data_IF_222824248635
#
_entry.id   IF_222824248635
#
_cell.length_a   1.000
_cell.length_b   1.000
_cell.length_c   1.000
_cell.angle_alpha   90.00
_cell.angle_beta   90.00
_cell.angle_gamma   90.00
#
_symmetry.space_group_name_H-M   'P 1'
#
loop_
_entity.id
_entity.type
_entity.pdbx_description
1 polymer ?
#
# COMPACT_ATOMS: atom_id res chain seq x y z
N UNK A 1 -1.69 36.08 -15.45
CA UNK A 1 -3.13 35.97 -15.31
C UNK A 1 -3.74 37.25 -16.26
N UNK A 2 -3.30 38.45 -17.14
CA UNK A 2 -3.54 39.18 -17.81
C UNK A 2 -3.65 38.05 -19.39
N UNK A 3 -3.41 37.33 -19.69
CA UNK A 3 -3.15 36.85 -21.14
C UNK A 3 -2.53 37.29 -21.87
N UNK A 4 -1.08 37.67 -21.25
CA UNK A 4 -0.37 38.18 -22.09
C UNK A 4 0.82 37.85 -21.91
N UNK A 5 1.85 36.93 -23.12
CA UNK A 5 2.92 36.23 -23.21
C UNK A 5 4.33 37.30 -22.13
N UNK A 6 4.34 36.75 -21.30
CA UNK A 6 5.30 37.35 -20.41
C UNK A 6 7.13 36.83 -21.01
N UNK A 7 6.92 35.91 -21.25
CA UNK A 7 8.32 34.88 -21.84
C UNK A 7 8.49 33.89 -22.92
N UNK A 8 9.46 33.92 -24.00
CA UNK A 8 9.49 33.14 -24.49
C UNK A 8 11.21 32.61 -25.03
N UNK A 9 11.59 31.84 -24.72
CA UNK A 9 12.37 30.95 -25.53
C UNK A 9 12.78 29.93 -26.28
N UNK A 10 13.73 30.07 -26.79
CA UNK A 10 14.85 29.32 -27.96
C UNK A 10 15.42 28.50 -27.69
N UNK A 11 15.33 26.98 -28.05
CA UNK A 11 16.59 26.05 -28.13
C UNK A 11 16.65 25.58 -29.63
N UNK A 12 17.99 25.14 -29.75
CA UNK A 12 17.95 24.21 -31.03
C UNK A 12 17.26 23.66 -31.36
N UNK A 13 17.06 23.16 -32.61
CA UNK A 13 15.93 22.33 -33.08
C UNK A 13 16.35 20.55 -32.87
N UNK A 14 17.40 20.43 -32.27
CA UNK A 14 18.14 19.36 -31.30
C UNK A 14 18.45 19.21 -30.26
N UNK A 15 17.94 20.45 -29.17
CA UNK A 15 18.32 20.19 -28.06
C UNK A 15 16.41 20.00 -27.15
N UNK A 16 16.13 18.83 -27.22
CA UNK A 16 14.52 18.74 -26.83
C UNK A 16 15.02 18.80 -25.28
N UNK A 17 15.89 18.19 -25.39
CA UNK A 17 16.43 17.82 -23.56
C UNK A 17 16.52 19.03 -22.13
N UNK A 18 17.45 20.49 -23.30
CA UNK A 18 17.41 21.40 -22.32
C UNK A 18 15.64 21.99 -22.21
N UNK A 19 15.23 21.72 -23.63
CA UNK A 19 14.06 22.71 -23.58
C UNK A 19 12.96 22.23 -22.94
N UNK A 20 12.81 20.76 -22.79
CA UNK A 20 11.91 19.87 -22.07
C UNK A 20 12.41 20.26 -20.58
N UNK A 21 13.75 20.22 -19.95
CA UNK A 21 13.97 20.26 -18.22
C UNK A 21 13.96 21.69 -18.12
N UNK A 22 13.90 22.93 -18.83
CA UNK A 22 13.12 23.82 -19.03
C UNK A 22 12.01 24.43 -18.73
N UNK A 23 10.95 24.00 -19.42
CA UNK A 23 9.62 23.50 -19.33
C UNK A 23 9.08 22.51 -17.73
N UNK A 24 9.86 22.24 -17.23
CA UNK A 24 9.52 21.10 -16.34
C UNK A 24 10.15 22.10 -15.18
N UNK A 25 11.07 22.60 -14.96
CA UNK A 25 11.36 23.67 -14.29
C UNK A 25 11.13 24.74 -14.10
N UNK A 26 10.43 25.36 -14.98
CA UNK A 26 9.16 26.40 -14.65
C UNK A 26 7.60 26.28 -14.50
N UNK A 27 7.14 24.76 -14.78
CA UNK A 27 6.06 24.43 -14.55
C UNK A 27 6.46 24.19 -12.65
N UNK A 28 6.77 23.50 -11.98
CA UNK A 28 7.47 22.63 -10.54
C UNK A 28 7.58 24.40 -9.87
N UNK A 29 8.24 25.57 -10.56
CA UNK A 29 8.07 26.52 -9.71
C UNK A 29 6.78 28.03 -9.52
N UNK A 30 5.80 27.29 -10.81
CA UNK A 30 5.29 28.01 -11.16
C UNK A 30 3.78 27.20 -10.36
N UNK A 31 2.61 26.62 -11.55
CA UNK A 31 1.62 26.49 -10.82
C UNK A 31 1.51 24.62 -10.26
N UNK A 32 2.98 24.30 -10.69
CA UNK A 32 2.77 22.60 -10.09
C UNK A 32 3.90 22.47 -9.24
N UNK A 33 3.91 23.64 -8.38
CA UNK A 33 4.97 24.16 -6.96
C UNK A 33 4.23 22.92 -6.05
N UNK A 34 3.13 22.54 -5.93
CA UNK A 34 2.32 21.90 -4.68
C UNK A 34 3.29 20.18 -5.26
N UNK A 35 3.24 19.88 -6.17
CA UNK A 35 3.66 18.93 -6.93
C UNK A 35 5.11 18.35 -7.33
N UNK A 36 5.98 19.71 -6.56
CA UNK A 36 7.44 19.59 -7.14
C UNK A 36 8.47 18.49 -7.00
N UNK A 37 8.26 18.03 -5.87
CA UNK A 37 9.11 16.57 -5.17
C UNK A 37 8.60 15.58 -6.27
N UNK A 38 7.50 15.14 -6.31
CA UNK A 38 7.27 14.13 -6.97
C UNK A 38 7.46 14.13 -8.73
N UNK A 39 6.94 15.35 -8.88
CA UNK A 39 7.32 16.18 -10.45
C UNK A 39 8.73 15.86 -10.91
N UNK A 40 9.60 16.08 -9.88
CA UNK A 40 10.88 15.94 -9.78
C UNK A 40 11.38 14.12 -10.42
N UNK A 41 10.94 13.39 -9.99
CA UNK A 41 10.57 12.06 -9.00
C UNK A 41 10.65 11.32 -10.91
N UNK A 42 9.10 11.97 -11.39
CA UNK A 42 8.60 11.70 -12.94
C UNK A 42 9.57 11.79 -13.83
N UNK A 43 10.04 12.99 -13.77
CA UNK A 43 10.87 13.57 -14.52
C UNK A 43 12.47 12.33 -14.56
N UNK A 44 12.92 12.15 -13.52
CA UNK A 44 13.89 11.53 -13.25
C UNK A 44 13.99 9.62 -13.96
N UNK A 45 12.31 9.84 -13.56
CA UNK A 45 12.39 8.56 -13.99
C UNK A 45 12.37 7.78 -15.43
N UNK A 46 11.63 9.06 -16.21
CA UNK A 46 11.62 9.02 -17.51
C UNK A 46 12.83 8.88 -18.36
N UNK A 47 13.94 10.29 -17.64
CA UNK A 47 14.96 10.14 -17.97
C UNK A 47 15.93 9.16 -17.63
N UNK A 48 16.04 8.18 -16.70
CA UNK A 48 16.65 7.13 -16.11
C UNK A 48 15.86 5.94 -17.33
N UNK A 49 14.50 5.66 -17.81
CA UNK A 49 14.23 5.04 -18.44
C UNK A 49 14.73 5.20 -20.04
N UNK A 50 15.29 6.71 -20.57
CA UNK A 50 15.25 6.90 -21.98
C UNK A 50 16.95 6.79 -21.95
N UNK A 51 17.61 6.83 -20.89
CA UNK A 51 18.82 6.65 -20.73
C UNK A 51 19.44 4.72 -20.85
N UNK A 52 18.47 4.69 -20.01
CA UNK A 52 18.71 2.61 -19.93
C UNK A 52 19.31 2.93 -18.04
N UNK A 53 19.10 3.89 -17.77
CA UNK A 53 19.69 3.52 -16.35
C UNK A 53 19.13 2.79 -15.34
N UNK A 54 19.20 1.59 -15.18
CA UNK A 54 18.77 0.30 -14.08
C UNK A 54 19.02 1.48 -12.97
N UNK A 55 20.01 1.77 -12.39
CA UNK A 55 20.18 1.65 -10.85
C UNK A 55 19.39 3.03 -10.45
N UNK A 56 19.35 4.24 -11.27
CA UNK A 56 18.74 5.39 -11.25
C UNK A 56 17.25 4.79 -11.29
N UNK A 57 16.83 4.12 -12.14
CA UNK A 57 15.38 3.80 -12.18
C UNK A 57 14.96 2.86 -10.60
N UNK A 58 15.70 2.12 -10.17
CA UNK A 58 15.17 1.11 -9.22
C UNK A 58 15.36 2.24 -8.00
N UNK A 59 16.45 3.43 -7.29
CA UNK A 59 16.23 4.19 -7.23
C UNK A 59 14.85 4.92 -6.79
N UNK A 60 14.53 5.22 -7.95
CA UNK A 60 13.03 6.12 -7.63
C UNK A 60 12.02 5.28 -7.24
N UNK A 61 12.09 4.01 -7.25
CA UNK A 61 10.49 3.12 -6.80
C UNK A 61 10.95 2.17 -5.67
N UNK A 62 10.01 2.62 -5.10
CA UNK A 62 9.52 1.23 -4.15
C UNK A 62 9.88 -0.09 -4.12
N UNK A 63 10.28 -0.44 -3.45
CA UNK A 63 10.97 -2.37 -3.56
C UNK A 63 9.33 -2.78 -4.24
N UNK A 64 8.44 -2.48 -3.41
CA UNK A 64 7.21 -3.20 -3.81
C UNK A 64 6.22 -2.59 -5.26
N UNK A 65 7.28 -1.48 -6.09
CA UNK A 65 6.72 -1.21 -6.97
C UNK A 65 6.38 -2.24 -8.04
N UNK A 66 5.02 -1.82 -8.59
CA UNK A 66 4.33 -2.72 -9.74
C UNK A 66 3.92 -2.01 -10.60
N UNK A 67 4.35 -2.06 -12.27
CA UNK A 67 3.86 -1.49 -13.64
C UNK A 67 2.90 -2.75 -13.91
N UNK A 68 1.55 -1.98 -14.17
CA UNK A 68 0.36 -3.03 -14.51
C UNK A 68 0.43 -2.37 -15.91
N UNK A 69 -0.57 -3.12 -17.01
CA UNK A 69 -0.53 -2.72 -18.51
C UNK A 69 -1.59 -3.48 -19.12
N UNK A 70 -3.04 -3.46 -19.01
CA UNK A 70 -3.84 -4.44 -19.39
C UNK A 70 -3.87 -4.19 -21.35
N UNK A 71 -2.97 -3.54 -21.78
CA UNK A 71 -3.21 -3.16 -23.04
C UNK A 71 -2.74 -4.45 -23.78
N UNK A 72 -3.40 -4.62 -25.08
CA UNK A 72 -3.38 -5.58 -25.87
C UNK A 72 -1.95 -6.34 -26.24
N UNK A 73 -1.00 -5.06 -26.34
CA UNK A 73 0.25 -5.15 -26.70
C UNK A 73 1.00 -6.16 -25.51
N UNK A 74 0.54 -5.60 -24.42
CA UNK A 74 1.83 -6.01 -23.28
C UNK A 74 0.69 -7.55 -22.34
N UNK A 75 0.52 -8.00 -22.54
CA UNK A 75 -0.37 -9.46 -22.44
C UNK A 75 0.23 -9.68 -20.94
N UNK A 76 1.18 -9.23 -20.75
CA UNK A 76 1.70 -9.91 -19.18
C UNK A 76 1.05 -8.62 -18.02
N UNK A 77 0.19 -9.04 -16.82
CA UNK A 77 -0.73 -8.33 -16.27
C UNK A 77 0.73 -7.21 -15.18
N UNK A 78 1.57 -7.83 -14.62
CA UNK A 78 1.97 -7.36 -13.34
C UNK A 78 3.77 -7.26 -13.88
N UNK A 79 4.34 -6.71 -13.39
CA UNK A 79 5.91 -6.12 -13.28
C UNK A 79 6.49 -5.56 -12.34
N UNK A 80 7.71 -6.25 -11.82
CA UNK A 80 8.63 -5.53 -11.10
C UNK A 80 9.25 -4.29 -11.60
N UNK A 81 10.11 -3.47 -11.41
CA UNK A 81 10.71 -2.61 -11.95
C UNK A 81 12.11 -3.17 -12.61
N UNK A 82 12.53 -4.37 -12.15
CA UNK A 82 13.69 -5.03 -13.42
C UNK A 82 12.79 -5.72 -14.26
N UNK A 83 11.51 -6.00 -14.15
CA UNK A 83 11.29 -6.30 -15.74
C UNK A 83 11.04 -5.74 -16.72
N UNK A 84 10.64 -4.23 -15.72
CA UNK A 84 10.02 -3.38 -16.91
C UNK A 84 11.29 -2.92 -17.74
N UNK A 85 12.59 -2.82 -16.91
CA UNK A 85 13.77 -2.28 -17.42
C UNK A 85 14.46 -3.16 -18.32
N UNK A 86 14.05 -4.58 -18.32
CA UNK A 86 14.81 -5.82 -19.15
C UNK A 86 13.71 -5.48 -20.47
N UNK A 87 12.44 -5.30 -20.13
CA UNK A 87 11.57 -5.35 -21.43
C UNK A 87 11.55 -4.12 -22.20
N UNK A 88 12.30 -3.21 -21.88
CA UNK A 88 12.35 -1.68 -22.05
C UNK A 88 13.72 -1.49 -23.07
N UNK A 89 15.10 -2.05 -22.19
CA UNK A 89 15.68 -2.72 -23.14
C UNK A 89 15.88 -3.37 -24.20
N UNK A 90 14.50 -4.46 -24.15
CA UNK A 90 15.09 -5.15 -25.35
C UNK A 90 13.79 -4.20 -26.58
N UNK A 91 13.11 -3.83 -26.48
CA UNK A 91 12.36 -2.94 -27.18
C UNK A 91 13.86 -1.58 -27.74
N UNK A 92 14.63 -1.03 -27.25
CA UNK A 92 15.55 -0.15 -27.14
C UNK A 92 16.72 -0.59 -28.09
N UNK A 93 16.89 -2.25 -28.07
CA UNK A 93 17.86 -2.89 -28.87
C UNK A 93 16.67 -3.37 -30.07
N UNK A 94 15.59 -2.87 -30.53
CA UNK A 94 14.79 -3.36 -31.89
C UNK A 94 14.79 -2.04 -32.68
N UNK A 95 15.56 -0.77 -31.95
CA UNK A 95 15.59 0.84 -32.98
C UNK A 95 16.95 1.02 -32.67
N UNK A 96 17.26 2.12 -34.00
CA UNK A 96 18.78 2.97 -33.87
C UNK A 96 18.95 4.01 -32.79
N UNK A 97 17.34 4.62 -32.43
CA UNK A 97 17.05 4.98 -31.48
C UNK A 97 15.91 5.29 -30.71
N UNK A 98 16.11 5.51 -30.04
CA UNK A 98 14.60 6.03 -28.64
C UNK A 98 13.96 7.02 -27.71
N UNK A 99 13.52 7.70 -27.66
CA UNK A 99 13.23 8.93 -27.12
C UNK A 99 11.85 8.59 -26.83
N UNK A 100 12.07 9.07 -25.04
CA UNK A 100 10.77 8.93 -24.36
C UNK A 100 10.84 10.12 -23.88
N UNK A 101 9.54 11.07 -23.40
CA UNK A 101 8.88 11.76 -22.50
C UNK A 101 7.84 11.76 -22.38
N UNK A 102 7.23 12.95 -21.21
CA UNK A 102 5.78 13.28 -20.66
C UNK A 102 5.13 14.20 -21.35
N UNK A 103 4.51 14.54 -22.31
CA UNK A 103 4.12 15.47 -23.40
C UNK A 103 2.65 16.08 -22.77
N UNK A 104 1.98 15.58 -21.32
CA UNK A 104 1.21 15.95 -20.39
C UNK A 104 1.16 15.37 -18.91
N UNK A 105 0.80 16.27 -18.29
CA UNK A 105 0.80 15.87 -16.81
C UNK A 105 -0.37 16.39 -16.02
N UNK A 106 -1.52 15.66 -15.46
CA UNK A 106 -2.22 16.38 -14.48
C UNK A 106 -2.09 15.65 -13.00
N UNK A 107 -2.07 16.41 -11.84
CA UNK A 107 -2.36 15.85 -10.78
C UNK A 107 -3.25 16.22 -9.79
N UNK A 108 -3.58 14.90 -9.60
CA UNK A 108 -5.27 14.50 -8.76
C UNK A 108 -4.72 14.83 -7.51
N UNK A 109 -3.66 14.32 -6.51
CA UNK A 109 -3.31 14.79 -5.38
C UNK A 109 -1.87 14.97 -5.47
N UNK A 110 -0.63 14.96 -4.79
CA UNK A 110 0.80 14.49 -4.43
C UNK A 110 1.11 13.20 -4.80
N UNK A 111 0.27 12.21 -4.36
CA UNK A 111 0.66 11.15 -4.20
C UNK A 111 -0.30 9.86 -5.50
N UNK A 112 -0.93 11.21 -6.23
CA UNK A 112 -1.33 10.37 -7.86
C UNK A 112 -0.98 11.36 -9.06
N UNK A 113 -0.64 10.99 -9.94
CA UNK A 113 -0.75 11.45 -11.35
C UNK A 113 -1.35 11.01 -12.22
N UNK A 114 -1.65 11.76 -13.35
CA UNK A 114 -2.18 10.76 -14.98
C UNK A 114 -1.20 11.45 -15.87
N UNK A 115 -0.42 10.76 -16.65
CA UNK A 115 0.35 11.55 -17.71
C UNK A 115 -0.05 10.60 -18.95
N UNK A 116 0.31 11.44 -20.32
CA UNK A 116 0.48 11.30 -21.33
C UNK A 116 1.83 10.93 -21.61
N UNK A 117 2.18 9.41 -22.10
CA UNK A 117 3.60 9.51 -22.49
C UNK A 117 3.86 8.81 -23.39
N UNK A 118 5.27 9.45 -24.42
CA UNK A 118 4.91 9.69 -25.63
C UNK A 118 6.43 9.33 -25.73
N UNK A 119 6.72 8.23 -26.98
CA UNK A 119 7.95 7.79 -27.12
C UNK A 119 7.75 7.27 -28.47
N UNK A 120 9.54 7.89 -29.66
CA UNK A 120 9.75 8.00 -30.38
C UNK A 120 10.81 7.20 -30.97
N UNK A 121 10.85 6.50 -32.13
CA UNK A 121 11.89 5.49 -32.62
C UNK A 121 12.16 5.51 -34.00
N UNK A 122 13.35 5.49 -34.19
CA UNK A 122 13.94 5.35 -35.93
C UNK A 122 14.21 3.65 -35.65
N UNK A 123 13.60 2.11 -36.47
CA UNK A 123 14.08 1.12 -36.80
C UNK A 123 15.23 1.27 -37.19
N UNK A 124 15.69 0.21 -37.18
CA UNK A 124 16.94 -0.60 -38.24
C UNK A 124 17.11 -0.26 -39.92
N UNK A 125 15.56 -0.37 -40.27
CA UNK A 125 15.57 0.06 -41.27
C UNK A 125 14.96 1.07 -41.55
N UNK A 126 15.52 2.03 -40.93
CA UNK A 126 15.09 3.81 -40.83
C UNK A 126 13.31 4.03 -40.86
N UNK A 127 12.66 3.22 -40.29
CA UNK A 127 10.84 3.69 -40.50
C UNK A 127 10.98 4.42 -39.13
N UNK A 128 10.13 5.38 -38.98
CA UNK A 128 9.78 6.04 -38.16
C UNK A 128 8.65 5.87 -36.95
N UNK A 129 8.95 5.31 -36.06
CA UNK A 129 7.86 4.84 -34.78
C UNK A 129 7.70 5.88 -33.90
N UNK A 130 6.32 5.73 -33.54
CA UNK A 130 5.78 7.10 -32.66
C UNK A 130 4.38 5.75 -31.82
N UNK A 131 4.32 5.68 -30.69
CA UNK A 131 3.22 6.22 -29.50
C UNK A 131 2.89 6.78 -28.63
N UNK A 132 1.85 6.20 -27.95
CA UNK A 132 1.75 7.47 -27.08
C UNK A 132 0.94 5.90 -26.18
N UNK A 133 0.65 6.56 -24.43
CA UNK A 133 -0.06 5.55 -23.59
C UNK A 133 -0.40 6.73 -22.85
N UNK A 134 -1.30 6.18 -21.47
CA UNK A 134 -1.98 7.21 -20.37
C UNK A 134 -1.19 6.60 -19.49
N UNK A 135 -1.07 6.82 -18.21
CA UNK A 135 -0.49 6.23 -17.35
C UNK A 135 -0.82 6.95 -16.18
N UNK A 136 -1.19 6.11 -15.45
CA UNK A 136 -1.81 6.42 -13.78
C UNK A 136 -0.94 6.45 -12.56
N UNK A 137 0.03 7.18 -12.56
CA UNK A 137 1.21 7.18 -12.05
C UNK A 137 0.86 7.15 -9.95
N UNK A 138 1.45 6.00 -8.83
CA UNK A 138 1.26 6.61 -7.54
C UNK A 138 2.55 6.34 -7.05
N UNK A 139 2.11 7.91 -6.28
CA UNK A 139 3.80 7.91 -4.99
C UNK A 139 3.33 7.66 -3.61
N UNK A 140 4.51 7.31 -2.93
CA UNK A 140 4.54 6.90 -1.48
C UNK A 140 6.09 7.01 -0.80
N UNK A 141 5.94 8.35 -0.09
CA UNK A 141 7.25 8.32 0.69
C UNK A 141 8.29 9.49 -0.08
N UNK A 142 8.05 9.99 -1.15
CA UNK A 142 8.39 10.47 -2.22
C UNK A 142 9.00 9.35 -3.35
N UNK A 143 8.39 8.36 -3.61
CA UNK A 143 9.05 7.23 -4.42
C UNK A 143 8.06 6.60 -5.33
N UNK A 144 8.06 6.13 -6.41
CA UNK A 144 6.86 5.38 -7.09
C UNK A 144 6.81 4.12 -6.72
N UNK A 145 5.11 4.24 -6.25
CA UNK A 145 4.53 2.59 -6.06
C UNK A 145 3.82 1.95 -7.34
N UNK A 146 3.21 2.65 -7.73
CA UNK A 146 3.01 1.87 -9.29
C UNK A 146 2.75 2.73 -9.97
N UNK A 147 2.62 1.98 -11.21
CA UNK A 147 2.17 2.98 -12.57
C UNK A 147 1.54 1.98 -13.11
N UNK A 148 0.21 2.53 -13.43
CA UNK A 148 -0.57 2.02 -14.61
C UNK A 148 -1.21 2.10 -15.60
N UNK A 149 -0.52 1.68 -17.14
CA UNK A 149 -0.64 2.19 -18.46
C UNK A 149 -2.12 1.79 -18.75
N UNK A 150 -2.59 2.81 -20.04
CA UNK A 150 -4.04 2.34 -20.45
C UNK A 150 -3.86 2.98 -22.11
N UNK A 151 -4.13 2.44 -22.80
CA UNK A 151 -4.59 3.20 -24.58
C UNK A 151 -5.01 4.38 -24.55
N UNK A 152 -4.48 5.17 -25.11
CA UNK A 152 -4.67 6.70 -25.15
C UNK A 152 -6.55 6.79 -25.55
N UNK A 153 -7.15 5.92 -25.99
CA UNK A 153 -8.46 5.52 -26.49
C UNK A 153 -9.43 5.21 -24.94
N UNK A 154 -8.69 5.16 -24.04
CA UNK A 154 -9.05 4.51 -22.50
C UNK A 154 -8.74 5.90 -21.26
N UNK A 155 -8.86 6.72 -22.00
CA UNK A 155 -8.60 8.38 -21.04
C UNK A 155 -9.64 8.53 -19.88
N UNK A 156 -11.17 8.49 -20.30
CA UNK A 156 -11.95 8.40 -19.24
C UNK A 156 -11.41 7.27 -18.24
N UNK A 157 -11.42 6.14 -18.75
CA UNK A 157 -11.02 5.07 -17.76
C UNK A 157 -10.05 5.06 -16.70
N UNK A 158 -8.98 5.87 -17.33
CA UNK A 158 -7.49 5.96 -17.05
C UNK A 158 -7.87 7.24 -15.40
N UNK A 159 -8.41 8.71 -15.77
CA UNK A 159 -9.12 9.00 -14.66
C UNK A 159 -9.91 8.85 -14.18
N UNK A 160 -11.00 8.22 -14.18
CA UNK A 160 -11.33 7.14 -13.32
C UNK A 160 -10.61 6.11 -12.02
N UNK A 161 -9.82 5.28 -12.88
CA UNK A 161 -8.80 4.72 -11.97
C UNK A 161 -8.05 5.86 -10.88
N UNK A 162 -7.39 6.93 -11.82
CA UNK A 162 -6.35 7.62 -11.17
C UNK A 162 -7.13 8.33 -9.84
N UNK A 163 -8.58 8.85 -10.19
CA UNK A 163 -9.83 9.36 -9.26
C UNK A 163 -9.96 8.55 -7.89
N UNK A 164 -10.50 7.06 -7.81
CA UNK A 164 -10.10 6.37 -6.93
C UNK A 164 -9.23 5.58 -6.44
N UNK A 165 -7.67 6.24 -6.84
CA UNK A 165 -6.75 5.91 -5.93
C UNK A 165 -6.40 7.47 -4.96
N UNK A 166 -6.68 8.60 -5.71
CA UNK A 166 -6.61 9.90 -5.09
C UNK A 166 -7.53 9.71 -3.46
N UNK A 167 -8.66 9.11 -3.65
CA UNK A 167 -9.75 8.87 -2.79
C UNK A 167 -9.32 8.14 -1.63
N UNK A 168 -8.77 7.14 -2.37
CA UNK A 168 -8.52 5.70 -1.32
C UNK A 168 -7.37 6.34 -0.74
N UNK A 169 -6.12 7.37 -0.86
CA UNK A 169 -4.98 7.62 -0.26
C UNK A 169 -5.43 8.98 0.52
N UNK A 170 -6.39 9.83 0.91
CA UNK A 170 -7.02 10.77 0.72
C UNK A 170 -7.87 10.42 1.89
N UNK A 171 -8.48 9.23 2.02
CA UNK A 171 -9.65 8.52 3.12
C UNK A 171 -8.58 8.15 4.40
N UNK A 172 -9.57 8.74 5.31
CA UNK A 172 -9.18 8.41 6.99
C UNK A 172 -9.20 7.13 7.05
N UNK A 173 -9.70 6.42 6.51
CA UNK A 173 -9.62 4.96 6.58
C UNK A 173 -8.96 3.80 5.72
N UNK A 174 -7.63 5.16 5.59
CA UNK A 174 -6.45 4.45 4.57
C UNK A 174 -5.86 3.49 5.75
N UNK A 175 -5.20 2.08 5.18
CA UNK A 175 -4.97 1.57 6.04
C UNK A 175 -3.00 1.58 5.44
N UNK A 176 -3.12 2.97 6.31
CA UNK A 176 -1.38 3.60 6.33
C UNK A 176 -1.29 4.68 7.34
N UNK A 177 -0.42 4.95 7.83
CA UNK A 177 -0.37 5.71 9.25
C UNK A 177 1.70 6.07 9.46
N UNK A 178 1.93 6.23 10.29
CA UNK A 178 3.42 7.07 10.65
C UNK A 178 4.09 5.47 11.00
N UNK A 179 3.84 4.46 11.47
CA UNK A 179 4.26 3.36 12.06
C UNK A 179 4.05 2.35 10.47
N UNK A 180 3.35 2.15 9.37
CA UNK A 180 3.13 1.30 8.41
C UNK A 180 4.72 2.32 7.66
N UNK A 181 4.65 3.71 7.82
CA UNK A 181 5.41 3.94 7.12
C UNK A 181 6.91 3.49 7.17
N UNK A 182 7.40 3.54 8.42
CA UNK A 182 8.41 3.30 9.36
C UNK A 182 8.92 1.60 8.99
N UNK A 183 7.69 1.27 8.92
CA UNK A 183 7.79 -0.42 8.86
C UNK A 183 8.33 -0.43 7.01
N UNK A 184 7.56 -0.35 6.42
CA UNK A 184 8.10 -0.03 5.16
C UNK A 184 9.80 0.51 4.46
N UNK A 185 9.90 1.78 5.41
CA UNK A 185 10.97 2.09 5.11
C UNK A 185 12.42 1.01 5.39
N UNK A 186 12.03 0.38 6.96
CA UNK A 186 12.87 -0.69 7.06
C UNK A 186 13.04 -2.19 6.23
N UNK A 187 11.94 -2.41 5.61
CA UNK A 187 11.80 -3.50 4.42
C UNK A 187 12.37 -3.12 3.20
N UNK A 188 12.53 -1.85 2.79
CA UNK A 188 12.80 -1.20 2.18
C UNK A 188 14.48 -1.47 2.13
N UNK A 189 15.04 -0.47 3.30
CA UNK A 189 16.94 -0.58 4.10
C UNK A 189 17.40 -2.18 3.81
N UNK A 190 16.00 -3.15 4.16
CA UNK A 190 16.27 -4.66 3.83
C UNK A 190 17.03 -4.86 1.90
N UNK A 191 15.62 -5.08 1.91
CA UNK A 191 16.16 -4.96 0.18
C UNK A 191 17.14 -4.80 -0.49
N UNK A 192 17.72 -3.18 0.15
CA UNK A 192 18.95 -2.51 -0.12
C UNK A 192 20.02 -3.15 0.28
N UNK A 193 20.03 -4.33 1.66
CA UNK A 193 21.55 -4.50 2.02
C UNK A 193 22.01 -3.52 2.84
N UNK A 194 21.20 -2.43 3.58
CA UNK A 194 21.84 -1.50 4.37
C UNK A 194 21.38 -2.05 5.15
N UNK A 195 21.72 -2.70 6.46
CA UNK A 195 21.80 -2.59 8.09
C UNK A 195 22.08 -1.63 8.72
N UNK A 196 22.83 -0.66 8.04
CA UNK A 196 22.72 0.86 9.07
C UNK A 196 21.20 1.74 9.00
N UNK A 197 20.55 1.60 7.87
CA UNK A 197 19.91 2.48 7.65
C UNK A 197 18.30 1.53 8.33
N UNK A 198 18.37 0.05 8.05
CA UNK A 198 17.34 -0.61 9.28
C UNK A 198 17.81 -0.04 10.94
N UNK A 199 18.96 -0.10 11.39
CA UNK A 199 18.95 -0.07 12.35
C UNK A 199 18.74 1.61 12.90
N UNK A 200 18.69 2.57 12.00
CA UNK A 200 18.48 4.07 11.91
C UNK A 200 17.21 4.75 12.40
N UNK A 201 16.07 3.34 11.91
CA UNK A 201 14.72 3.11 12.50
C UNK A 201 14.15 2.94 13.38
N UNK A 202 15.48 2.61 14.36
CA UNK A 202 14.75 1.76 15.49
C UNK A 202 15.23 2.68 17.11
N UNK A 203 14.26 2.64 17.86
CA UNK A 203 14.85 3.36 19.65
C UNK A 203 16.32 2.56 20.04
N UNK A 204 16.91 3.17 20.54
CA UNK A 204 18.16 2.45 20.93
C UNK A 204 17.99 1.68 22.23
N UNK A 205 16.58 1.52 22.67
CA UNK A 205 15.64 0.67 23.69
C UNK A 205 14.47 -0.45 23.09
N UNK A 206 14.85 -0.21 22.11
CA UNK A 206 13.89 -1.03 20.96
C UNK A 206 13.37 -2.38 21.88
N UNK A 207 12.39 -2.66 21.61
CA UNK A 207 12.16 -4.03 22.11
C UNK A 207 11.75 -5.07 21.22
N UNK A 208 12.26 -6.32 20.91
CA UNK A 208 12.28 -7.25 20.21
C UNK A 208 11.17 -8.34 20.93
N UNK A 209 10.08 -8.73 19.99
CA UNK A 209 9.50 -9.82 21.34
C UNK A 209 8.70 -10.89 20.12
N UNK A 210 9.53 -12.13 20.30
CA UNK A 210 9.14 -13.48 19.43
C UNK A 210 8.22 -14.00 19.83
N UNK A 211 7.32 -14.25 19.74
CA UNK A 211 5.89 -15.22 20.22
C UNK A 211 5.82 -16.41 19.17
N UNK A 212 6.47 -16.47 18.16
CA UNK A 212 6.42 -17.79 17.79
C UNK A 212 6.72 -18.87 18.59
N UNK A 213 6.37 -20.15 18.55
CA UNK A 213 6.37 -21.88 19.52
C UNK A 213 7.99 -22.16 18.97
N UNK A 214 8.99 -21.85 19.97
CA UNK A 214 10.44 -22.64 20.07
C UNK A 214 11.24 -21.20 20.03
N UNK A 215 10.62 -20.08 19.63
CA UNK A 215 11.86 -19.22 19.42
C UNK A 215 11.24 -18.02 21.22
N UNK A 216 10.40 -17.66 21.63
CA UNK A 216 10.32 -16.84 22.65
C UNK A 216 11.11 -16.03 23.04
N UNK A 217 11.79 -15.46 22.72
CA UNK A 217 12.84 -14.60 22.71
C UNK A 217 12.52 -12.69 23.21
N UNK A 218 12.63 -12.44 24.03
CA UNK A 218 12.14 -11.27 24.54
C UNK A 218 13.80 -10.53 24.66
N UNK A 219 14.18 -9.57 23.54
CA UNK A 219 15.61 -9.09 23.37
C UNK A 219 15.41 -7.71 23.65
N UNK A 220 15.73 -6.54 23.89
CA UNK A 220 16.35 -5.12 24.06
C UNK A 220 17.59 -4.68 23.76
N UNK A 221 17.35 -3.61 23.31
CA UNK A 221 18.38 -2.72 22.51
C UNK A 221 18.42 -3.12 21.18
N UNK A 222 19.08 -1.86 20.17
CA UNK A 222 19.21 -1.36 18.90
C UNK A 222 20.36 -2.87 18.46
N UNK A 223 21.44 -3.17 19.55
CA UNK A 223 22.52 -4.04 19.72
C UNK A 223 22.48 -5.51 18.79
N UNK A 224 20.54 -5.96 19.40
CA UNK A 224 20.34 -7.11 19.20
C UNK A 224 19.74 -7.08 17.65
N UNK A 225 19.49 -6.22 16.92
CA UNK A 225 19.20 -5.79 15.50
C UNK A 225 20.91 -6.21 14.65
N UNK A 226 22.11 -5.78 14.95
CA UNK A 226 23.22 -5.04 14.74
C UNK A 226 23.79 -6.81 14.91
N UNK A 227 22.98 -7.75 15.00
CA UNK A 227 23.42 -8.91 15.20
C UNK A 227 22.33 -9.89 14.11
N UNK A 228 20.99 -9.34 14.19
CA UNK A 228 19.63 -9.99 13.67
C UNK A 228 20.05 -9.72 11.97
N UNK A 229 19.59 -8.70 11.83
CA UNK A 229 19.70 -7.97 10.50
C UNK A 229 20.55 -8.75 9.52
N UNK A 230 21.89 -8.49 9.45
CA UNK A 230 23.20 -9.58 8.97
C UNK A 230 23.19 -10.81 8.53
N UNK A 231 22.07 -11.93 9.80
CA UNK A 231 21.87 -13.02 10.12
C UNK A 231 20.85 -13.21 8.82
N UNK A 232 19.67 -12.49 8.40
CA UNK A 232 18.43 -12.12 7.85
C UNK A 232 18.99 -12.36 6.48
N UNK A 233 19.88 -10.93 6.37
CA UNK A 233 20.17 -10.72 5.18
C UNK A 233 21.16 -11.78 4.18
N UNK A 234 21.88 -12.49 5.23
CA UNK A 234 22.61 -14.13 5.00
C UNK A 234 22.15 -14.99 4.35
N UNK A 235 20.49 -14.96 4.84
CA UNK A 235 19.55 -16.34 4.76
C UNK A 235 18.64 -15.97 3.69
N UNK A 236 18.18 -14.69 3.38
CA UNK A 236 17.25 -14.56 2.81
C UNK A 236 17.62 -13.16 1.26
N UNK A 237 17.12 -13.45 0.47
CA UNK A 237 17.62 -12.50 -0.73
C UNK A 237 16.24 -11.56 -1.19
N UNK A 238 15.06 -11.84 -0.55
CA UNK A 238 13.53 -11.20 -0.81
C UNK A 238 12.93 -11.22 0.17
N UNK A 239 12.50 -9.65 0.61
CA UNK A 239 11.38 -9.21 1.58
C UNK A 239 10.36 -8.75 1.40
N UNK A 240 9.37 -9.07 1.35
CA UNK A 240 8.36 -8.79 1.26
C UNK A 240 7.27 -8.58 2.35
N UNK A 241 6.20 -7.57 1.86
CA UNK A 241 6.07 -7.14 3.74
C UNK A 241 4.17 -6.69 2.70
N UNK A 242 3.19 -6.98 3.91
CA UNK A 242 1.75 -6.29 3.38
C UNK A 242 1.41 -5.58 4.54
N UNK A 243 0.88 -4.51 4.60
CA UNK A 243 -0.13 -4.12 6.06
C UNK A 243 -1.54 -4.63 6.15
N UNK A 244 -1.65 -5.34 7.19
CA UNK A 244 -3.22 -5.60 7.57
C UNK A 244 -4.03 -4.90 8.47
N UNK A 245 -3.48 -4.26 8.82
CA UNK A 245 -3.75 -3.15 9.89
C UNK A 245 -3.43 -2.43 10.58
N UNK A 246 -3.82 -1.16 10.37
CA UNK A 246 -3.50 0.06 11.28
C UNK A 246 -4.34 0.62 12.42
N UNK A 247 -3.96 1.50 13.98
CA UNK A 247 -4.03 1.63 14.40
C UNK A 247 -3.50 2.59 15.28
N UNK A 248 -4.06 4.35 15.09
CA UNK A 248 -3.50 5.53 15.36
C UNK A 248 -2.55 5.94 14.63
N UNK A 249 -1.72 6.86 15.11
CA UNK A 249 -0.37 6.74 14.16
C UNK A 249 0.58 5.69 14.17
N UNK A 250 0.38 5.28 15.58
CA UNK A 250 1.95 4.40 15.99
C UNK A 250 1.57 2.81 15.86
N UNK A 251 0.58 2.10 15.96
CA UNK A 251 0.52 0.72 15.25
C UNK A 251 0.41 0.59 14.33
N UNK A 252 1.38 -0.60 13.25
CA UNK A 252 0.41 -1.35 12.51
C UNK A 252 0.73 -2.92 12.61
N UNK A 253 0.00 -3.50 11.87
CA UNK A 253 -0.22 -5.01 12.32
C UNK A 253 0.21 -5.55 10.37
N UNK A 254 1.30 -6.06 10.12
CA UNK A 254 2.05 -6.58 8.91
C UNK A 254 2.00 -8.08 8.76
N UNK A 255 2.39 -8.28 7.42
CA UNK A 255 2.17 -9.79 6.83
C UNK A 255 3.26 -9.99 6.64
N UNK A 256 4.62 -10.40 6.51
CA UNK A 256 5.49 -10.62 5.82
C UNK A 256 5.95 -11.98 5.20
N UNK A 257 6.91 -12.03 3.90
CA UNK A 257 7.27 -13.34 3.60
C UNK A 257 8.77 -13.11 3.22
N UNK A 258 9.79 -13.65 3.88
CA UNK A 258 11.29 -13.84 3.60
C UNK A 258 11.42 -15.02 2.45
N UNK A 259 12.35 -14.74 1.44
CA UNK A 259 12.42 -16.05 0.70
C UNK A 259 13.85 -16.07 0.18
N UNK A 260 14.93 -16.86 -0.34
CA UNK A 260 15.84 -16.93 -1.30
C UNK A 260 15.87 -17.44 -2.41
N UNK A 261 16.76 -17.60 -2.66
CA UNK A 261 16.47 -17.96 -4.61
C UNK A 261 16.96 -20.02 -4.68
N UNK A 262 16.58 -20.30 -3.83
CA UNK A 262 16.72 -21.91 -3.01
C UNK A 262 15.63 -22.43 -2.92
N UNK A 263 14.47 -21.52 -3.03
CA UNK A 263 13.19 -21.47 -2.31
C UNK A 263 13.00 -21.95 -0.90
N UNK A 264 13.99 -21.03 -0.11
CA UNK A 264 13.37 -21.80 1.48
C UNK A 264 12.87 -20.28 1.45
N UNK A 265 11.76 -20.37 2.39
CA UNK A 265 10.56 -18.98 2.73
C UNK A 265 10.23 -19.14 4.16
N UNK A 266 9.96 -18.10 4.76
CA UNK A 266 9.38 -17.93 5.86
C UNK A 266 8.13 -16.52 5.73
N UNK A 267 7.37 -17.03 6.18
CA UNK A 267 6.27 -16.11 6.84
C UNK A 267 6.03 -15.77 8.06
N UNK A 268 5.53 -14.54 8.21
CA UNK A 268 5.89 -13.77 9.63
C UNK A 268 4.29 -12.81 9.35
N UNK A 269 3.86 -12.64 10.86
CA UNK A 269 2.99 -11.27 11.11
C UNK A 269 3.90 -10.54 11.96
N UNK A 270 4.07 -9.26 11.75
CA UNK A 270 4.86 -8.05 12.48
C UNK A 270 3.53 -7.24 13.55
N UNK A 271 3.72 -7.18 14.50
CA UNK A 271 3.50 -5.44 15.17
C UNK A 271 4.24 -4.55 15.38
N UNK A 272 4.00 -3.36 14.74
CA UNK A 272 5.27 -2.46 15.11
C UNK A 272 4.63 -1.21 15.71
N UNK A 273 5.28 -0.94 16.53
CA UNK A 273 5.06 0.31 17.71
C UNK A 273 5.79 1.24 17.92
N UNK A 274 5.46 3.14 17.40
CA UNK A 274 6.06 3.90 17.11
C UNK A 274 6.07 4.55 18.68
N UNK A 275 7.43 5.09 19.14
CA UNK A 275 7.11 6.29 20.04
C UNK A 275 7.08 7.69 19.58
N UNK A 276 6.82 8.54 20.67
CA UNK A 276 6.66 9.89 19.93
C UNK A 276 7.53 10.48 18.96
N UNK A 277 9.03 10.07 19.11
CA UNK A 277 10.29 10.17 18.52
C UNK A 277 10.01 10.04 16.69
N UNK A 278 8.94 8.92 16.57
CA UNK A 278 8.78 8.32 15.00
C UNK A 278 9.75 7.18 14.37
N UNK A 279 10.37 6.82 16.17
CA UNK A 279 11.46 5.85 15.67
C UNK A 279 10.36 4.43 16.21
N UNK A 280 10.92 3.16 15.87
CA UNK A 280 10.05 1.91 16.57
C UNK A 280 10.64 1.54 17.50
N UNK A 281 10.14 1.31 18.49
CA UNK A 281 10.61 1.29 20.12
C UNK A 281 9.85 -0.02 20.46
N UNK A 282 9.05 -0.91 19.20
CA UNK A 282 8.95 -1.90 19.56
C UNK A 282 8.33 -3.18 18.36
N UNK A 283 8.95 -4.43 18.28
CA UNK A 283 8.67 -5.22 16.92
C UNK A 283 8.14 -6.39 18.01
N UNK A 284 6.90 -7.14 17.31
CA UNK A 284 6.68 -8.03 17.99
C UNK A 284 5.92 -9.44 16.44
N UNK A 285 6.85 -10.14 16.82
CA UNK A 285 6.71 -11.58 15.73
C UNK A 285 5.91 -12.32 16.33
N UNK A 286 4.55 -13.09 15.59
CA UNK A 286 3.62 -13.89 15.15
C UNK A 286 3.96 -14.88 14.41
N UNK A 287 3.12 -16.05 14.23
CA UNK A 287 3.50 -16.96 13.27
C UNK A 287 2.37 -16.46 11.83
N UNK A 288 3.01 -16.92 11.10
CA UNK A 288 2.06 -16.54 9.78
C UNK A 288 0.70 -16.67 9.93
N UNK A 289 0.15 -17.91 10.31
CA UNK A 289 -1.46 -18.16 10.07
C UNK A 289 -1.74 -17.64 11.50
N UNK A 290 -0.89 -17.33 12.27
CA UNK A 290 -1.45 -16.86 13.64
C UNK A 290 -2.14 -15.52 13.83
N UNK A 291 -3.05 -14.76 13.09
CA UNK A 291 -3.57 -13.89 13.15
C UNK A 291 -3.99 -13.57 14.13
N UNK A 292 -4.83 -14.64 14.64
CA UNK A 292 -6.12 -13.78 15.64
C UNK A 292 -5.46 -13.23 17.05
N UNK A 293 -4.04 -14.05 17.31
CA UNK A 293 -3.20 -13.41 18.54
C UNK A 293 -2.69 -12.09 17.97
N UNK A 294 -1.72 -11.84 17.13
CA UNK A 294 -1.56 -10.60 16.94
C UNK A 294 -2.75 -9.51 16.53
N UNK A 295 -3.66 -9.98 15.75
CA UNK A 295 -4.47 -8.69 15.96
C UNK A 295 -5.13 -8.27 17.32
N UNK A 296 -5.31 -9.23 18.11
CA UNK A 296 -5.80 -9.26 19.54
C UNK A 296 -4.65 -8.45 20.37
N UNK A 297 -3.58 -8.41 20.09
CA UNK A 297 -2.33 -7.65 20.73
C UNK A 297 -2.33 -5.80 20.05
N UNK A 298 -2.61 -5.93 18.77
CA UNK A 298 -2.57 -4.54 18.06
C UNK A 298 -3.84 -3.82 18.80
N UNK A 299 -4.90 -4.35 18.98
CA UNK A 299 -6.66 -3.98 19.39
C UNK A 299 -6.52 -2.99 20.98
N UNK A 300 -5.22 -4.27 21.91
CA UNK A 300 -5.03 -4.11 23.28
C UNK A 300 -4.06 -3.21 23.36
N UNK A 301 -3.09 -3.06 22.91
CA UNK A 301 -1.40 -1.59 22.57
C UNK A 301 -2.80 -0.67 22.08
N UNK A 302 -3.33 -0.73 20.98
CA UNK A 302 -4.23 0.71 20.67
C UNK A 302 -5.24 0.93 21.75
N UNK A 303 -6.00 0.33 22.63
CA UNK A 303 -6.65 0.55 23.58
C UNK A 303 -6.15 0.59 25.01
N UNK A 304 -4.79 0.57 25.16
CA UNK A 304 -3.94 0.88 25.90
C UNK A 304 -3.13 2.20 26.04
N UNK A 305 -3.30 2.71 25.09
CA UNK A 305 -2.60 3.99 24.52
C UNK A 305 -3.32 5.07 23.83
N UNK A 306 -2.88 5.02 22.61
CA UNK A 306 -3.81 6.26 22.12
C UNK A 306 -5.37 6.53 21.52
N UNK A 307 -5.65 5.01 21.50
CA UNK A 307 -7.41 4.39 21.75
C UNK A 307 -7.92 4.68 22.86
N UNK A 308 -7.12 4.67 24.30
CA UNK A 308 -7.73 4.64 25.58
C UNK A 308 -8.91 5.32 25.88
N UNK A 309 -9.30 6.61 25.54
CA UNK A 309 -11.04 7.28 25.47
C UNK A 309 -11.65 6.17 24.68
N UNK A 310 -11.47 5.76 23.93
CA UNK A 310 -12.45 4.40 22.98
C UNK A 310 -12.53 3.24 23.64
N UNK A 311 -11.95 2.81 24.46
CA UNK A 311 -11.23 1.67 25.18
C UNK A 311 -12.76 0.88 25.71
N UNK A 312 -13.70 1.23 25.99
CA UNK A 312 -15.50 0.80 26.15
C UNK A 312 -15.94 -0.13 25.36
N UNK A 313 -15.75 0.46 24.61
CA UNK A 313 -16.84 0.33 22.87
C UNK A 313 -15.84 0.09 22.00
N UNK A 314 -14.53 -0.05 22.04
CA UNK A 314 -13.76 -0.37 21.01
C UNK A 314 -13.24 -1.84 21.39
N UNK A 315 -13.25 -2.23 22.70
CA UNK A 315 -12.88 -3.58 22.84
C UNK A 315 -13.72 -4.80 22.61
N UNK A 316 -15.60 -3.90 23.04
CA UNK A 316 -16.35 -4.84 22.29
C UNK A 316 -16.46 -4.75 21.04
N UNK A 317 -15.69 -3.64 19.90
CA UNK A 317 -15.98 -4.03 18.67
C UNK A 317 -15.34 -5.26 18.46
N UNK A 318 -14.15 -5.04 19.24
CA UNK A 318 -13.06 -5.70 18.59
C UNK A 318 -13.64 -7.20 18.88
N UNK A 319 -13.62 -7.87 20.14
CA UNK A 319 -14.24 -9.09 20.38
C UNK A 319 -15.52 -9.60 19.43
N UNK A 320 -16.64 -8.72 19.11
CA UNK A 320 -17.61 -8.67 17.82
C UNK A 320 -16.86 -9.02 16.51
N UNK A 321 -15.92 -8.40 16.44
CA UNK A 321 -15.43 -8.91 15.20
C UNK A 321 -14.31 -10.09 14.81
N UNK A 322 -13.92 -10.56 15.41
CA UNK A 322 -13.13 -11.79 16.05
C UNK A 322 -14.02 -12.82 16.31
N UNK A 323 -15.23 -12.44 17.07
CA UNK A 323 -15.98 -13.81 17.26
C UNK A 323 -17.16 -14.06 16.19
N UNK A 324 -17.52 -12.94 15.18
CA UNK A 324 -17.95 -13.14 14.12
C UNK A 324 -17.27 -13.98 13.00
N UNK A 325 -15.90 -13.74 12.99
CA UNK A 325 -14.76 -14.40 11.98
C UNK A 325 -14.34 -15.60 12.53
N UNK A 326 -14.66 -16.08 13.68
CA UNK A 326 -14.36 -17.31 13.96
C UNK A 326 -15.80 -18.26 13.87
N UNK A 327 -17.05 -17.58 13.82
CA UNK A 327 -18.16 -18.23 14.16
C UNK A 327 -18.70 -18.67 15.56
N UNK A 328 -18.55 -17.92 16.40
CA UNK A 328 -18.46 -17.86 17.91
C UNK A 328 -19.96 -17.11 18.05
N UNK A 329 -21.47 -17.41 17.77
CA UNK A 329 -22.18 -17.10 18.19
C UNK A 329 -22.47 -15.95 19.47
N UNK A 330 -21.91 -17.07 21.00
CA UNK A 330 -22.41 -16.52 22.04
C UNK A 330 -21.38 -15.43 22.00
N UNK A 331 -20.09 -15.47 21.49
CA UNK A 331 -18.91 -14.07 21.43
C UNK A 331 -19.70 -13.23 20.92
N UNK A 332 -20.70 -13.30 19.84
CA UNK A 332 -21.28 -12.17 19.46
C UNK A 332 -22.29 -11.53 20.39
N UNK A 333 -22.83 -12.75 20.62
CA UNK A 333 -24.00 -11.95 21.65
C UNK A 333 -23.63 -11.68 22.82
N UNK A 334 -22.42 -11.98 23.67
CA UNK A 334 -22.11 -11.20 24.92
C UNK A 334 -21.62 -9.78 23.91
N UNK A 335 -20.47 -9.38 23.06
CA UNK A 335 -20.29 -8.18 22.96
C UNK A 335 -21.35 -7.56 22.01
N UNK A 336 -22.60 -7.51 21.63
CA UNK A 336 -23.77 -6.83 21.43
C UNK A 336 -24.95 -6.36 22.28
N UNK A 337 -25.39 -5.54 22.35
CA UNK A 337 -26.31 -4.80 23.08
C UNK A 337 -27.82 -5.05 22.46
N UNK A 338 -28.30 -5.98 23.71
CA UNK A 338 -30.15 -6.26 23.28
C UNK A 338 -30.47 -5.63 22.31
N UNK A 339 -30.70 -4.18 22.13
CA UNK A 339 -31.39 -4.03 21.47
C UNK A 339 -30.85 -3.92 19.84
N UNK A 340 -29.58 -5.21 19.50
CA UNK A 340 -28.76 -4.34 18.35
C UNK A 340 -29.35 -4.98 17.42
N UNK A 341 -29.00 -3.40 16.42
CA UNK A 341 -29.52 -3.97 15.09
C UNK A 341 -28.66 -3.74 13.73
N UNK A 342 -28.46 -4.47 12.85
CA UNK A 342 -27.76 -4.20 11.42
C UNK A 342 -28.85 -3.94 10.63
N UNK A 343 -27.89 -2.94 9.91
CA UNK A 343 -28.71 -2.41 8.73
C UNK A 343 -27.59 -2.66 7.46
N UNK A 344 -27.77 -2.85 6.24
CA UNK A 344 -27.18 -2.84 5.23
C UNK A 344 -27.59 -2.05 4.00
N UNK A 345 -27.01 -1.04 3.68
CA UNK A 345 -26.99 -0.35 2.55
C UNK A 345 -27.07 -0.92 0.85
N UNK A 346 -26.06 -1.62 0.47
CA UNK A 346 -25.53 -2.51 -0.75
C UNK A 346 -27.15 -2.60 -1.20
N UNK A 347 -28.02 -2.42 -2.78
CA UNK A 347 -28.62 -3.02 -3.55
C UNK A 347 -28.90 -4.11 -3.18
N UNK A 348 -28.14 -5.13 -2.94
CA UNK A 348 -28.45 -6.61 -2.87
C UNK A 348 -28.87 -6.74 -1.50
N UNK A 349 -28.68 -6.26 -0.76
CA UNK A 349 -29.34 -6.18 0.70
C UNK A 349 -30.67 -5.87 1.63
N UNK A 350 -30.77 -4.74 0.16
CA UNK A 350 -32.14 -3.86 0.64
C UNK A 350 -33.23 -4.36 1.37
N UNK A 351 -33.47 -4.44 2.36
CA UNK A 351 -35.00 -4.81 2.69
C UNK A 351 -34.63 -5.45 4.37
N UNK A 352 -33.47 -5.07 4.37
CA UNK A 352 -33.97 -6.16 6.38
C UNK A 352 -33.11 -5.31 7.40
N UNK A 353 -33.41 -4.24 8.33
CA UNK A 353 -33.12 -4.34 10.03
C UNK A 353 -33.11 -5.68 10.43
N UNK A 354 -31.87 -6.24 10.58
CA UNK A 354 -31.63 -8.01 11.35
C UNK A 354 -31.02 -7.54 12.90
N UNK A 355 -31.59 -8.34 13.52
CA UNK A 355 -31.08 -9.05 14.99
C UNK A 355 -29.64 -10.07 14.73
N UNK A 356 -29.00 -9.80 15.90
CA UNK A 356 -27.90 -10.74 15.81
C UNK A 356 -27.87 -12.30 15.36
N UNK A 357 -29.30 -12.66 15.42
CA UNK A 357 -29.20 -14.35 14.97
C UNK A 357 -29.20 -14.35 13.35
N UNK A 358 -30.04 -13.31 13.02
CA UNK A 358 -30.18 -13.36 11.93
C UNK A 358 -28.92 -12.77 11.11
N UNK A 359 -28.38 -11.56 11.34
CA UNK A 359 -27.04 -11.70 10.63
C UNK A 359 -26.16 -12.68 11.02
N UNK A 360 -26.16 -13.10 11.92
CA UNK A 360 -25.46 -14.50 12.39
C UNK A 360 -25.64 -15.82 11.18
N UNK A 361 -26.94 -15.78 10.94
CA UNK A 361 -27.26 -16.88 10.11
C UNK A 361 -26.88 -16.56 8.80
N UNK A 362 -27.12 -15.36 8.31
CA UNK A 362 -26.82 -15.01 7.04
C UNK A 362 -25.41 -15.00 6.82
N UNK A 363 -24.34 -14.44 7.73
CA UNK A 363 -22.73 -14.72 7.81
C UNK A 363 -22.57 -16.08 7.39
N UNK A 364 -23.62 -17.18 8.38
CA UNK A 364 -22.96 -18.48 8.26
C UNK A 364 -23.20 -19.36 7.04
N UNK A 365 -24.03 -18.68 6.48
CA UNK A 365 -24.78 -19.26 5.18
C UNK A 365 -24.12 -18.97 4.08
N UNK A 366 -23.67 -18.04 4.09
CA UNK A 366 -22.22 -17.31 3.04
C UNK A 366 -20.44 -18.02 3.70
N UNK A 367 -20.19 -18.52 4.77
CA UNK A 367 -19.50 -19.16 4.98
C UNK A 367 -19.33 -20.69 4.44
N UNK A 368 -20.74 -21.38 4.65
CA UNK A 368 -20.33 -22.76 3.74
C UNK A 368 -20.42 -22.69 2.20
N UNK A 369 -20.44 -21.32 1.61
CA UNK A 369 -20.13 -21.40 -0.17
C UNK A 369 -18.37 -21.26 0.08
N UNK A 370 -17.84 -21.32 1.14
CA UNK A 370 -16.45 -20.73 0.96
C UNK A 370 -15.47 -22.14 1.70
N UNK A 371 -14.52 -22.54 1.18
CA UNK A 371 -13.39 -23.10 2.38
C UNK A 371 -12.78 -22.27 3.33
N UNK A 372 -12.58 -21.12 3.52
CA UNK A 372 -12.19 -20.10 4.65
C UNK A 372 -12.79 -18.83 4.47
N UNK A 373 -12.97 -18.36 5.57
CA UNK A 373 -13.18 -17.02 5.24
C UNK A 373 -12.10 -16.13 6.68
N UNK A 374 -12.05 -14.91 6.70
CA UNK A 374 -11.32 -14.08 7.50
C UNK A 374 -12.22 -12.59 7.35
N UNK A 375 -12.56 -12.22 8.73
CA UNK A 375 -13.23 -10.69 8.07
C UNK A 375 -12.23 -10.36 9.35
N UNK A 376 -11.98 -8.90 9.44
CA UNK A 376 -11.16 -7.74 10.04
C UNK A 376 -11.08 -6.36 9.93
N UNK A 377 -11.14 -5.43 10.78
CA UNK A 377 -10.94 -4.11 10.09
C UNK A 377 -9.55 -3.57 9.99
N UNK A 378 -8.90 -3.27 8.97
CA UNK A 378 -7.40 -2.83 9.08
C UNK A 378 -7.09 -1.38 9.04
N UNK A 379 -8.50 -0.67 9.16
CA UNK A 379 -8.43 0.97 9.92
C UNK A 379 -9.85 1.46 10.44
N UNK A 380 -10.21 2.09 11.41
CA UNK A 380 -11.08 2.81 11.97
C UNK A 380 -10.57 4.49 12.40
N UNK A 381 -11.89 4.97 12.50
CA UNK A 381 -11.49 6.08 13.03
C UNK A 381 -12.64 6.10 14.21
N UNK A 382 -12.23 6.76 15.17
CA UNK A 382 -13.64 7.06 16.37
C UNK A 382 -14.15 8.42 16.34
N UNK A 383 -15.28 8.98 15.82
CA UNK A 383 -15.92 9.92 15.86
C UNK A 383 -16.41 10.68 17.43
N UNK A 384 -16.40 9.47 18.43
CA UNK A 384 -16.88 9.68 19.70
C UNK A 384 -16.23 8.69 20.67
N UNK A 385 -16.50 8.59 21.86
CA UNK A 385 -16.45 7.33 22.88
C UNK A 385 -17.21 6.28 22.34
N UNK A 386 -18.37 6.31 21.82
CA UNK A 386 -19.56 5.57 21.49
C UNK A 386 -19.74 5.49 19.90
N UNK A 387 -19.28 5.94 19.13
CA UNK A 387 -19.28 5.88 17.18
C UNK A 387 -18.19 5.82 16.80
N UNK A 388 -17.93 4.58 15.83
CA UNK A 388 -16.72 4.90 14.81
C UNK A 388 -16.96 4.43 13.35
N UNK A 389 -16.06 5.03 12.62
CA UNK A 389 -16.36 4.57 11.53
C UNK A 389 -14.90 3.60 11.07
N UNK A 390 -15.71 2.42 10.56
CA UNK A 390 -14.00 1.73 9.91
C UNK A 390 -14.42 1.35 8.57
N UNK A 391 -12.84 0.69 8.32
CA UNK A 391 -13.15 -0.20 6.97
C UNK A 391 -13.22 -1.72 7.55
N UNK A 392 -14.13 -2.23 6.90
CA UNK A 392 -14.01 -3.92 6.86
C UNK A 392 -13.40 -4.28 6.20
N UNK A 393 -12.98 -5.28 5.70
CA UNK A 393 -12.11 -6.31 4.46
C UNK A 393 -12.74 -8.12 4.97
N UNK A 394 -12.35 -8.72 4.39
CA UNK A 394 -13.35 -10.03 4.09
C UNK A 394 -12.34 -11.03 3.15
N UNK A 395 -11.63 -11.46 3.49
CA UNK A 395 -10.79 -12.32 2.73
C UNK A 395 -11.70 -14.04 2.29
N UNK A 396 -11.41 -14.56 1.74
CA UNK A 396 -12.07 -15.60 1.39
C UNK A 396 -11.51 -16.75 0.32
N UNK A 397 -11.48 -18.15 0.59
CA UNK A 397 -11.21 -18.90 -0.30
C UNK A 397 -12.48 -19.38 -1.03
N UNK A 398 -13.09 -19.90 -1.98
CA UNK A 398 -13.54 -20.34 -2.67
C UNK A 398 -12.99 -22.30 -2.91
N UNK A 399 -14.27 -23.02 -2.74
CA UNK A 399 -13.64 -24.74 -3.02
C UNK A 399 -13.06 -24.79 -3.81
N UNK A 400 -12.56 -24.10 -4.77
CA UNK A 400 -11.94 -24.21 -6.01
C UNK A 400 -10.78 -23.86 -5.68
N UNK A 401 -10.44 -23.17 -4.70
CA UNK A 401 -9.04 -22.95 -4.52
C UNK A 401 -9.05 -21.17 -5.02
N UNK A 402 -9.93 -20.49 -5.29
CA UNK A 402 -10.43 -19.26 -5.82
C UNK A 402 -10.40 -18.20 -4.61
N UNK A 403 -9.79 -16.97 -4.79
CA UNK A 403 -9.49 -15.82 -3.64
C UNK A 403 -10.46 -15.01 -3.90
N UNK A 404 -11.43 -14.59 -2.92
CA UNK A 404 -12.63 -13.83 -3.03
C UNK A 404 -11.78 -12.46 -1.68
N UNK A 405 -11.97 -11.32 -2.17
CA UNK A 405 -11.63 -10.27 -1.14
C UNK A 405 -13.06 -9.25 -1.63
N UNK A 406 -13.71 -8.67 -0.36
CA UNK A 406 -14.60 -7.61 -0.45
C UNK A 406 -14.20 -6.62 1.04
N UNK A 407 -14.29 -5.05 0.59
CA UNK A 407 -14.07 -4.40 1.45
C UNK A 407 -15.70 -3.68 1.90
N UNK A 408 -15.69 -3.00 2.75
CA UNK A 408 -16.71 -2.36 3.01
C UNK A 408 -16.81 -1.47 4.20
N UNK A 409 -17.62 -0.23 4.52
CA UNK A 409 -17.46 1.00 5.07
C UNK A 409 -18.64 0.29 6.63
N UNK A 410 -18.19 0.69 7.88
CA UNK A 410 -19.29 0.29 8.90
C UNK A 410 -19.47 1.23 9.77
N UNK A 411 -20.27 1.57 9.99
CA UNK A 411 -20.31 2.55 10.93
C UNK A 411 -20.95 1.68 12.32
N UNK A 412 -20.31 1.44 13.52
CA UNK A 412 -20.42 0.78 14.98
C UNK A 412 -21.31 2.07 15.89
N UNK A 413 -22.62 1.94 16.34
CA UNK A 413 -22.48 2.68 17.35
C UNK A 413 -22.35 1.69 18.86
N UNK A 414 -21.84 2.22 19.91
CA UNK A 414 -21.75 1.14 20.84
C UNK A 414 -22.54 2.04 22.29
N UNK A 415 -22.94 1.29 22.85
CA UNK A 415 -24.47 1.49 24.41
C UNK A 415 -23.67 0.79 25.48
N UNK A 416 -22.95 1.30 26.32
CA UNK A 416 -23.14 0.42 27.60
C UNK A 416 -21.79 -0.26 27.49
N UNK A 417 -21.42 0.11 26.96
CA UNK A 417 -19.85 -0.60 26.46
C UNK A 417 -20.14 -1.64 25.44
N UNK A 418 -20.90 -2.29 24.67
CA UNK A 418 -22.00 -2.93 23.76
C UNK A 418 -21.89 -2.70 22.42
N UNK A 419 -22.27 -3.29 21.61
CA UNK A 419 -22.01 -3.13 20.38
C UNK A 419 -23.34 -2.81 19.64
#
# INVERSE_FOLDING_TARGET
EDGRLSCLLYFDGDDFTSAYQELDARYYAGEGAEYAEEGRMQSAFVEAMDSLDAAAARQLCRPEFRWSSPTRALADPVRTIDEVISWWRDRAGQVDSLRNWTSAITWLSPDVAVSIGEARGISHDGADYAWSGIFVATFRDGLFDSVYGFEPEDEEVAFEYAESQAEQRRSRLAVANASSRALGEAFAALQADNPSAVASLFSAEVVYEDRRPLAGALETGVDYLNEVVPALLSQYDNFETHILAVRGDRLCLAWSRWSDESGNEATNLHLTELGEDGLITRLMYFVGDDFWSAYRELERRYYAGEGAPYAVGGRAAADWVIAISNGDIEGVRRASHPDFRWYATPSALKDSERTVDDMFRWWQERGRQVSSQRHWVPALVWLSPNCAVSRGEIAAVGPDGEQYDWNLIIVTECRDGLV
#
